data_IF_559909459731
#
_entry.id   IF_559909459731
#
_cell.length_a   1.000
_cell.length_b   1.000
_cell.length_c   1.000
_cell.angle_alpha   90.00
_cell.angle_beta   90.00
_cell.angle_gamma   90.00
#
_symmetry.space_group_name_H-M   'P 1'
#
loop_
_entity.id
_entity.type
_entity.pdbx_description
1 polymer ?
#
# COMPACT_ATOMS: atom_id res chain seq x y z
N UNK A 1 7.58 -24.93 -21.67
CA UNK A 1 8.40 -25.88 -20.42
C UNK A 1 8.51 -24.86 -19.45
N UNK A 2 8.71 -23.47 -19.06
CA UNK A 2 9.43 -22.47 -18.60
C UNK A 2 8.46 -21.61 -17.71
N UNK A 3 7.30 -21.69 -17.93
CA UNK A 3 6.48 -20.59 -17.14
C UNK A 3 6.54 -21.06 -15.65
N UNK A 4 7.21 -22.11 -14.67
CA UNK A 4 6.93 -22.78 -13.30
C UNK A 4 8.39 -21.74 -13.03
N UNK A 5 9.29 -22.06 -13.98
CA UNK A 5 10.79 -21.50 -13.18
C UNK A 5 10.56 -20.02 -12.95
N UNK A 6 9.90 -19.53 -13.92
CA UNK A 6 9.95 -17.90 -14.33
C UNK A 6 9.61 -17.40 -12.77
N UNK A 7 7.97 -17.91 -12.33
CA UNK A 7 7.44 -17.83 -11.12
C UNK A 7 7.95 -18.09 -9.84
N UNK A 8 8.96 -18.94 -10.17
CA UNK A 8 9.55 -19.23 -8.69
C UNK A 8 10.72 -18.35 -8.56
N UNK A 9 11.37 -17.81 -9.38
CA UNK A 9 12.05 -16.99 -9.71
C UNK A 9 11.95 -15.51 -8.81
N UNK A 10 10.99 -14.86 -9.47
CA UNK A 10 10.28 -13.99 -9.16
C UNK A 10 9.61 -14.09 -7.82
N UNK A 11 9.38 -15.34 -6.86
CA UNK A 11 8.97 -15.53 -5.61
C UNK A 11 10.36 -15.61 -4.89
N UNK A 12 11.31 -15.32 -5.24
CA UNK A 12 12.51 -15.58 -4.22
C UNK A 12 13.10 -14.07 -4.58
N UNK A 13 12.47 -13.16 -5.48
CA UNK A 13 13.10 -11.97 -4.84
C UNK A 13 12.48 -10.79 -3.63
N UNK A 14 13.93 -10.11 -3.37
CA UNK A 14 13.31 -9.40 -1.98
C UNK A 14 12.10 -8.49 -2.26
N UNK A 15 11.61 -8.41 -2.88
CA UNK A 15 10.29 -7.47 -3.24
C UNK A 15 9.09 -8.83 -3.11
N UNK A 16 8.96 -10.18 -3.93
CA UNK A 16 8.00 -10.96 -3.49
C UNK A 16 8.11 -11.02 -2.03
N UNK A 17 9.20 -11.71 -1.09
CA UNK A 17 9.39 -11.79 0.13
C UNK A 17 8.22 -10.65 0.77
N UNK A 18 8.39 -9.30 0.53
CA UNK A 18 7.48 -8.16 1.26
C UNK A 18 6.36 -8.23 1.00
N UNK A 19 5.93 -8.49 -0.12
CA UNK A 19 4.62 -8.88 -0.95
C UNK A 19 4.15 -9.96 0.26
N UNK A 20 4.74 -11.13 0.62
CA UNK A 20 4.30 -12.19 1.27
C UNK A 20 3.97 -11.86 2.70
N UNK A 21 5.23 -10.96 3.07
CA UNK A 21 5.07 -10.69 4.61
C UNK A 21 3.74 -9.54 4.66
N UNK A 22 3.42 -9.04 3.47
CA UNK A 22 2.38 -7.92 3.53
C UNK A 22 0.98 -8.54 3.45
N UNK A 23 0.51 -9.68 2.59
CA UNK A 23 -0.10 -10.23 2.55
C UNK A 23 -0.45 -11.04 4.13
N UNK A 24 0.60 -11.42 5.28
CA UNK A 24 0.45 -12.15 5.93
C UNK A 24 -0.29 -10.88 7.24
N UNK A 25 0.67 -9.72 7.16
CA UNK A 25 0.10 -8.90 7.90
C UNK A 25 -0.97 -8.25 7.73
N UNK A 26 -1.94 -8.52 7.09
CA UNK A 26 -3.20 -8.29 6.57
C UNK A 26 -4.23 -9.23 7.34
N UNK A 27 -3.62 -10.32 6.75
CA UNK A 27 -4.56 -11.68 7.07
C UNK A 27 -4.33 -11.46 8.73
N UNK A 28 -3.56 -11.38 9.60
CA UNK A 28 -3.50 -11.34 10.74
C UNK A 28 -4.30 -10.31 11.68
N UNK A 29 -4.01 -8.86 10.72
CA UNK A 29 -5.17 -7.58 10.92
C UNK A 29 -6.45 -8.36 11.59
N UNK A 30 -6.86 -8.59 10.32
CA UNK A 30 -8.17 -9.41 10.33
C UNK A 30 -8.60 -10.19 11.00
N UNK A 31 -7.34 -10.83 12.21
CA UNK A 31 -7.60 -11.96 12.86
C UNK A 31 -8.23 -13.47 12.31
N UNK A 32 -7.67 -13.47 10.88
CA UNK A 32 -8.10 -14.61 10.47
C UNK A 32 -6.77 -15.75 10.20
N UNK A 33 -6.56 -16.76 10.22
CA UNK A 33 -6.03 -18.49 10.00
C UNK A 33 -5.57 -18.26 8.64
N UNK A 34 -5.03 -19.50 8.02
CA UNK A 34 -5.32 -19.41 6.70
C UNK A 34 -6.14 -20.49 6.53
N UNK A 35 -6.39 -21.24 7.72
CA UNK A 35 -7.70 -22.30 7.09
C UNK A 35 -9.07 -21.25 7.18
N UNK A 36 -9.41 -20.21 8.15
CA UNK A 36 -10.68 -19.31 7.76
C UNK A 36 -10.32 -18.85 6.25
N UNK A 37 -9.13 -18.56 6.55
CA UNK A 37 -9.66 -17.72 5.41
C UNK A 37 -10.14 -18.55 3.80
N UNK A 38 -9.38 -19.81 4.04
CA UNK A 38 -9.87 -21.09 2.45
C UNK A 38 -11.29 -21.42 3.28
N UNK A 39 -11.59 -21.12 4.04
CA UNK A 39 -13.49 -22.13 4.75
C UNK A 39 -14.23 -20.48 4.43
N UNK A 40 -13.25 -19.05 4.35
CA UNK A 40 -14.63 -18.42 4.11
C UNK A 40 -14.61 -17.64 2.82
N UNK A 41 -13.54 -18.01 1.89
CA UNK A 41 -13.80 -18.27 0.66
C UNK A 41 -13.99 -18.96 -0.30
N UNK A 42 -14.75 -19.96 0.61
CA UNK A 42 -15.14 -21.11 -0.49
C UNK A 42 -13.98 -21.95 -0.85
N UNK A 43 -12.96 -21.92 -0.28
CA UNK A 43 -11.73 -22.98 -0.88
C UNK A 43 -11.40 -22.07 -2.24
N UNK A 44 -11.63 -20.64 -2.24
CA UNK A 44 -11.05 -19.75 -3.46
C UNK A 44 -9.25 -20.01 -3.08
N UNK A 45 -9.18 -19.37 -1.79
CA UNK A 45 -8.10 -19.05 -1.40
C UNK A 45 -7.41 -20.72 -0.22
N UNK A 46 -6.61 -21.70 -0.90
CA UNK A 46 -6.70 -23.18 -0.30
C UNK A 46 -5.20 -22.37 1.01
N UNK A 47 -5.27 -22.85 2.25
CA UNK A 47 -4.66 -22.29 3.22
C UNK A 47 -3.16 -22.63 3.01
N UNK A 48 -2.70 -23.88 1.94
CA UNK A 48 -1.35 -24.08 1.86
C UNK A 48 -0.77 -22.77 0.41
N UNK A 49 -1.49 -22.68 -0.55
CA UNK A 49 -1.21 -22.04 -1.26
C UNK A 49 -0.82 -20.39 -1.15
N UNK A 50 -2.00 -19.95 0.04
CA UNK A 50 -1.94 -18.93 0.64
C UNK A 50 -0.69 -18.67 1.13
N UNK A 51 -0.51 -19.57 2.41
CA UNK A 51 0.64 -20.02 3.21
C UNK A 51 2.05 -19.62 2.13
N UNK A 52 2.23 -20.22 1.38
CA UNK A 52 3.35 -20.55 0.20
C UNK A 52 3.71 -19.12 0.05
N UNK A 53 2.63 -17.99 -0.62
CA UNK A 53 2.66 -16.86 -0.67
C UNK A 53 2.87 -15.90 0.05
N UNK A 54 2.45 -16.09 1.28
CA UNK A 54 3.09 -15.50 2.46
C UNK A 54 4.86 -15.76 2.88
N UNK A 55 4.93 -16.67 2.53
CA UNK A 55 6.41 -16.71 2.98
C UNK A 55 7.65 -16.66 1.82
N UNK A 56 6.98 -16.13 0.63
CA UNK A 56 7.46 -15.77 -0.94
C UNK A 56 8.18 -17.06 -1.13
N UNK A 57 7.44 -18.02 -1.14
CA UNK A 57 7.87 -19.15 -1.88
C UNK A 57 7.30 -19.30 -3.33
N UNK A 58 6.20 -18.59 -3.76
CA UNK A 58 5.35 -18.81 -4.64
C UNK A 58 5.13 -17.13 -4.94
N UNK A 59 5.45 -16.92 -6.22
CA UNK A 59 4.54 -15.29 -6.70
C UNK A 59 2.84 -15.53 -6.67
N UNK A 60 2.41 -14.44 -6.37
CA UNK A 60 1.06 -14.49 -6.69
C UNK A 60 0.41 -13.32 -8.03
N UNK A 61 -0.35 -13.70 -8.59
CA UNK A 61 -0.62 -13.41 -10.10
C UNK A 61 -1.29 -11.67 -9.43
N UNK A 62 -1.55 -10.85 -10.52
CA UNK A 62 -1.90 -9.88 -10.66
C UNK A 62 -3.88 -9.98 -10.39
N UNK A 63 -4.69 -10.65 -11.09
CA UNK A 63 -5.36 -11.57 -10.96
C UNK A 63 -6.32 -11.99 -9.45
N UNK A 64 -5.22 -12.49 -9.15
CA UNK A 64 -5.19 -13.37 -7.55
C UNK A 64 -5.25 -12.03 -7.11
N UNK A 65 -4.21 -11.32 -6.52
CA UNK A 65 -3.87 -10.06 -6.13
C UNK A 65 -5.54 -9.55 -5.46
N UNK A 66 -5.96 -9.03 -6.64
CA UNK A 66 -7.42 -8.17 -6.77
C UNK A 66 -8.19 -8.95 -6.08
N UNK A 67 -8.06 -10.28 -6.58
CA UNK A 67 -9.38 -11.09 -5.68
C UNK A 67 -8.83 -11.31 -4.34
N UNK A 68 -7.75 -11.42 -3.76
CA UNK A 68 -7.37 -11.11 -2.25
C UNK A 68 -8.33 -9.94 -1.80
N UNK A 69 -7.57 -8.72 -2.34
CA UNK A 69 -7.74 -7.33 -1.66
C UNK A 69 -9.18 -7.03 -1.99
N UNK A 70 -10.36 -7.49 -2.23
CA UNK A 70 -11.12 -7.85 -2.16
C UNK A 70 -12.05 -8.77 -1.14
N UNK A 71 -11.38 -9.25 -1.13
CA UNK A 71 -11.43 -11.03 0.12
C UNK A 71 -11.52 -9.91 1.82
N UNK A 72 -10.21 -9.48 1.71
CA UNK A 72 -10.18 -8.94 2.59
C UNK A 72 -10.50 -7.29 2.68
N UNK A 73 -11.27 -6.79 1.68
CA UNK A 73 -11.59 -5.42 1.92
C UNK A 73 -10.96 -4.17 2.25
N UNK A 74 -9.71 -4.65 1.56
CA UNK A 74 -8.24 -3.55 1.64
C UNK A 74 -7.80 -2.90 -0.11
N UNK A 75 -7.93 -1.95 -0.19
CA UNK A 75 -7.09 -1.50 -1.46
C UNK A 75 -5.99 -2.65 -2.11
N UNK A 76 -5.62 -2.17 -3.29
CA UNK A 76 -4.81 -3.52 -3.69
C UNK A 76 -3.19 -2.57 -3.39
N UNK A 77 -2.94 -1.46 -3.66
CA UNK A 77 -1.73 -0.60 -3.12
C UNK A 77 -1.25 -1.11 -1.50
N UNK A 78 -2.70 -1.38 -0.71
CA UNK A 78 -2.15 -2.33 0.58
C UNK A 78 -1.66 -3.37 0.45
N UNK A 79 -1.92 -4.18 -0.25
CA UNK A 79 -0.91 -5.08 -0.39
C UNK A 79 0.41 -5.65 -0.68
N UNK A 80 0.76 -4.05 -1.72
CA UNK A 80 1.76 -4.13 -2.43
C UNK A 80 2.52 -3.23 -1.38
N UNK A 81 3.90 -3.80 -1.02
CA UNK A 81 4.93 -2.71 -0.17
C UNK A 81 5.41 -1.81 -1.33
N UNK A 82 5.87 -0.66 -0.49
CA UNK A 82 6.44 0.67 -1.37
C UNK A 82 7.91 -0.15 -1.94
N UNK A 83 8.07 0.09 -3.69
CA UNK A 83 8.99 0.15 -4.11
C UNK A 83 10.25 0.99 -3.37
N UNK A 84 11.17 0.24 -2.85
CA UNK A 84 12.56 1.11 -2.21
C UNK A 84 13.88 0.95 -3.78
N UNK A 85 13.25 0.47 -4.84
CA UNK A 85 13.86 0.27 -6.02
C UNK A 85 14.28 2.19 -5.89
N UNK A 86 15.11 2.22 -7.34
CA UNK A 86 15.29 4.04 -7.77
C UNK A 86 14.38 4.59 -8.21
N UNK A 87 13.76 5.56 -7.75
CA UNK A 87 12.60 5.75 -8.19
C UNK A 87 12.26 5.65 -9.63
N UNK A 88 11.32 5.33 -10.00
CA UNK A 88 10.81 5.18 -10.95
C UNK A 88 11.77 6.34 -12.21
N UNK A 89 12.63 6.19 -13.39
CA UNK A 89 13.73 7.34 -13.86
C UNK A 89 12.92 8.08 -14.69
N UNK A 90 11.62 7.93 -14.66
CA UNK A 90 10.68 9.13 -14.91
C UNK A 90 11.15 10.35 -14.19
N UNK A 91 11.39 10.50 -12.69
CA UNK A 91 12.27 11.53 -12.18
C UNK A 91 13.52 12.42 -12.40
N UNK A 92 14.33 11.26 -12.99
CA UNK A 92 15.52 11.98 -13.79
C UNK A 92 15.03 13.08 -14.99
N UNK A 93 14.29 13.39 -15.00
CA UNK A 93 13.97 14.60 -15.74
C UNK A 93 13.86 15.92 -15.34
N UNK A 94 13.67 16.10 -13.79
CA UNK A 94 13.67 16.85 -12.75
C UNK A 94 15.16 16.99 -12.25
N UNK A 95 16.33 17.09 -13.01
CA UNK A 95 17.13 17.26 -12.37
C UNK A 95 17.59 17.75 -11.23
N UNK A 96 17.85 17.13 -10.04
CA UNK A 96 18.99 17.34 -9.22
C UNK A 96 18.97 16.45 -8.20
N UNK A 97 19.85 15.73 -7.57
CA UNK A 97 19.55 15.11 -5.97
C UNK A 97 18.92 15.44 -5.11
N UNK A 98 17.30 15.26 -5.03
CA UNK A 98 16.89 15.62 -3.75
C UNK A 98 17.16 13.99 -2.70
N UNK A 99 18.19 13.75 -2.31
CA UNK A 99 18.56 12.61 -1.45
C UNK A 99 16.73 12.52 -0.75
N UNK A 100 16.60 11.34 -0.72
CA UNK A 100 14.23 11.02 -0.52
C UNK A 100 14.66 11.21 0.99
N UNK A 101 14.93 12.23 1.53
CA UNK A 101 14.24 12.70 3.34
C UNK A 101 13.10 12.55 3.08
N UNK A 102 12.14 12.12 3.74
CA UNK A 102 10.75 12.16 3.68
C UNK A 102 10.25 13.48 3.92
N UNK A 103 9.97 14.34 3.02
CA UNK A 103 9.59 15.28 2.76
C UNK A 103 8.46 15.77 4.05
N UNK A 104 8.55 16.01 5.32
CA UNK A 104 7.13 16.25 6.00
C UNK A 104 7.02 17.65 5.95
N UNK A 105 5.49 18.04 5.03
CA UNK A 105 5.25 19.00 4.96
C UNK A 105 3.95 19.40 6.16
N UNK A 106 4.23 20.42 7.35
CA UNK A 106 3.29 20.78 8.04
C UNK A 106 2.22 21.66 7.30
N UNK A 107 0.93 21.48 7.37
CA UNK A 107 -0.18 22.16 7.26
C UNK A 107 -0.57 23.08 8.12
N UNK A 108 -0.84 24.16 8.62
CA UNK A 108 -1.43 24.48 9.27
C UNK A 108 -2.57 24.73 9.28
N UNK A 109 -3.80 24.13 9.36
CA UNK A 109 -5.25 23.79 8.86
C UNK A 109 -5.66 25.65 9.36
N UNK A 110 -5.52 26.07 10.50
CA UNK A 110 -5.76 27.48 11.03
C UNK A 110 -5.66 28.84 10.15
N UNK A 111 -4.53 28.72 9.85
CA UNK A 111 -4.32 29.24 8.57
C UNK A 111 -4.83 29.64 7.29
N UNK A 112 -5.18 28.23 6.78
CA UNK A 112 -5.79 27.89 6.08
C UNK A 112 -6.55 28.14 5.58
N UNK A 113 -7.87 28.37 6.46
CA UNK A 113 -8.89 28.97 7.42
C UNK A 113 -9.06 30.26 7.20
N UNK A 114 -8.17 31.03 7.09
CA UNK A 114 -7.78 32.55 6.99
C UNK A 114 -7.58 33.18 5.82
N UNK A 115 -6.70 32.54 5.15
CA UNK A 115 -7.12 32.83 3.73
C UNK A 115 -8.42 32.97 2.84
N UNK A 116 -8.37 34.11 1.93
CA UNK A 116 -10.04 34.26 1.54
C UNK A 116 -9.54 34.23 0.05
N UNK A 117 -9.99 33.06 -0.84
CA UNK A 117 -10.47 32.58 -1.81
C UNK A 117 -11.03 31.44 -2.37
N UNK A 118 -11.34 31.17 -3.55
CA UNK A 118 -11.78 29.84 -3.90
C UNK A 118 -11.05 28.87 -4.30
N UNK A 119 -9.94 28.96 -4.71
CA UNK A 119 -8.42 28.23 -4.37
C UNK A 119 -8.18 27.62 -3.18
N UNK A 120 -8.11 28.45 -2.03
CA UNK A 120 -8.12 27.89 -0.16
C UNK A 120 -9.60 26.92 -0.10
N UNK A 121 -10.51 27.38 -0.49
CA UNK A 121 -11.70 26.78 0.30
C UNK A 121 -11.61 25.39 -0.51
N UNK A 122 -11.14 24.59 -1.65
CA UNK A 122 -10.33 23.94 -2.15
C UNK A 122 -9.35 23.03 -1.88
N UNK A 123 -8.77 23.83 -1.46
CA UNK A 123 -7.50 22.78 -0.56
C UNK A 123 -8.43 22.53 1.09
N UNK A 124 -8.79 23.43 1.50
CA UNK A 124 -9.31 23.08 2.77
C UNK A 124 -9.78 21.58 3.05
N UNK A 125 -10.81 22.01 1.61
CA UNK A 125 -11.56 20.45 1.77
C UNK A 125 -11.07 19.45 1.55
N UNK A 126 -9.67 18.98 0.83
CA UNK A 126 -9.05 18.22 0.24
C UNK A 126 -8.32 18.16 1.40
N UNK A 127 -7.43 18.91 2.32
CA UNK A 127 -6.70 18.16 3.49
C UNK A 127 -7.99 17.63 4.54
N UNK A 128 -9.04 18.54 4.98
CA UNK A 128 -10.18 17.74 5.70
C UNK A 128 -10.39 16.27 4.69
N UNK A 129 -10.22 16.33 3.23
CA UNK A 129 -10.70 14.70 3.48
C UNK A 129 -9.73 13.58 3.32
N UNK A 130 -8.46 14.20 3.73
CA UNK A 130 -7.08 13.28 3.74
C UNK A 130 -6.87 13.16 5.53
N UNK A 131 -7.28 13.77 6.24
CA UNK A 131 -7.90 14.00 7.71
C UNK A 131 -8.80 13.42 7.87
N UNK A 132 -9.83 12.53 7.27
CA UNK A 132 -10.91 11.54 7.25
C UNK A 132 -10.20 10.35 7.05
N UNK A 133 -9.63 10.36 5.65
CA UNK A 133 -9.23 8.88 5.29
C UNK A 133 -7.94 8.69 6.54
N UNK A 134 -6.81 9.56 6.42
CA UNK A 134 -6.14 8.45 8.29
C UNK A 134 -6.80 8.94 8.91
N UNK A 135 -7.81 8.94 9.64
CA UNK A 135 -8.13 9.11 10.92
C UNK A 135 -7.37 9.88 11.98
N UNK A 136 -6.75 10.81 11.61
CA UNK A 136 -6.04 11.64 12.53
C UNK A 136 -6.77 13.08 12.44
N UNK A 137 -7.83 13.19 13.68
CA UNK A 137 -8.22 13.87 14.40
C UNK A 137 -7.53 15.10 15.25
N UNK A 138 -5.69 14.71 14.97
CA UNK A 138 -5.37 15.49 16.50
C UNK A 138 -4.93 16.90 15.98
N UNK A 139 -5.99 17.84 15.17
CA UNK A 139 -6.26 19.07 15.42
C UNK A 139 -5.67 19.60 14.01
N UNK A 140 -4.99 20.74 14.08
CA UNK A 140 -5.02 21.95 13.33
C UNK A 140 -3.60 21.86 12.72
N UNK A 141 -3.54 20.85 12.64
CA UNK A 141 -1.74 20.97 11.77
C UNK A 141 -1.79 19.50 10.79
N UNK A 142 -2.05 19.30 9.51
CA UNK A 142 -1.54 18.12 8.69
C UNK A 142 -0.26 18.08 8.49
N UNK A 143 0.43 16.79 8.40
CA UNK A 143 1.89 16.52 7.92
C UNK A 143 1.53 15.88 6.66
N UNK A 144 2.13 16.25 5.83
CA UNK A 144 1.78 15.27 4.43
C UNK A 144 3.16 14.44 4.03
N UNK A 145 3.03 13.21 4.14
CA UNK A 145 4.30 12.91 3.05
C UNK A 145 4.60 12.58 2.27
N UNK A 146 5.70 12.07 1.68
CA UNK A 146 5.93 11.96 -0.40
C UNK A 146 5.11 11.47 -0.88
N UNK A 147 4.46 10.21 -0.12
CA UNK A 147 3.77 9.09 -0.22
C UNK A 147 2.58 9.05 -0.39
N UNK A 148 2.02 10.40 0.10
CA UNK A 148 0.57 11.17 0.04
C UNK A 148 -0.10 11.36 -0.83
#
# INVERSE_FOLDING_TARGET
MNEETTNDELAMTPYGRRVGERLRAIRRQKRLSLQEVEATSHQEFKASVLGAYERGERAISVPRLQRLSRFYSVPVDQLLPPDDGPAFAGSDLIGDRLEATPIKVAIDLTKLENMRGPEFHMLGRYFRMIQVQRQDFNGRVITIRADD
#
